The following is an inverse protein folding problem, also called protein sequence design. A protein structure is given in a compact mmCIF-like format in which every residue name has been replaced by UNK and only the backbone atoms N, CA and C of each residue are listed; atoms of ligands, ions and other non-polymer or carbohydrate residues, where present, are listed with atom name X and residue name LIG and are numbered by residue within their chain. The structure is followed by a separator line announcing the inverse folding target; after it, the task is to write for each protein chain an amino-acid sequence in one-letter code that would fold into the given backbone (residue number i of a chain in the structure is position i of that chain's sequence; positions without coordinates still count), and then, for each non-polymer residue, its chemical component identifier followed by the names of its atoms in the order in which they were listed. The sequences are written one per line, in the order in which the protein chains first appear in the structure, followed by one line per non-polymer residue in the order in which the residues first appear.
data_IF_226552542968
#
_entry.id   IF_226552542968
#
_cell.length_a   1.000
_cell.length_b   1.000
_cell.length_c   1.000
_cell.angle_alpha   90.00
_cell.angle_beta   90.00
_cell.angle_gamma   90.00
#
_symmetry.space_group_name_H-M   'P 1'
#
loop_
_entity.id
_entity.type
_entity.pdbx_description
1 polymer ?
#
# COMPACT_ATOMS: atom_id res chain seq x y z
N UNK A 1 -7.80 34.68 -7.97
CA UNK A 1 -7.66 33.45 -7.80
C UNK A 1 -8.85 32.86 -8.39
N UNK A 2 -8.78 31.49 -9.28
CA UNK A 2 -9.43 31.00 -10.25
C UNK A 2 -9.94 30.03 -9.54
N UNK A 3 -11.67 29.79 -9.38
CA UNK A 3 -12.07 28.83 -8.85
C UNK A 3 -12.07 27.27 -9.53
N UNK A 4 -11.59 27.45 -10.87
CA UNK A 4 -11.56 26.35 -11.78
C UNK A 4 -10.22 25.97 -11.27
N UNK A 5 -9.59 26.12 -10.80
CA UNK A 5 -8.21 25.34 -10.15
C UNK A 5 -8.00 24.45 -8.81
N UNK A 6 -9.61 24.69 -8.26
CA UNK A 6 -10.47 24.43 -7.35
C UNK A 6 -10.51 22.37 -6.90
N UNK A 7 -9.33 21.79 -6.61
CA UNK A 7 -8.84 20.35 -6.59
C UNK A 7 -10.88 19.96 -5.44
N UNK A 8 -11.11 19.61 -5.89
CA UNK A 8 -12.12 18.62 -5.03
C UNK A 8 -11.44 17.58 -4.15
N UNK A 9 -10.78 18.14 -2.88
CA UNK A 9 -10.36 17.44 -1.92
C UNK A 9 -11.53 15.78 -1.53
N UNK A 10 -10.18 14.82 -1.69
CA UNK A 10 -11.21 13.81 -1.06
C UNK A 10 -9.91 13.56 0.12
N UNK A 11 -10.32 13.83 1.36
CA UNK A 11 -9.28 13.81 2.54
C UNK A 11 -7.79 14.32 2.43
N UNK A 12 -8.18 15.36 2.77
CA UNK A 12 -6.72 16.09 3.36
C UNK A 12 -5.63 16.39 2.10
N UNK A 13 -6.70 16.81 0.96
CA UNK A 13 -5.54 17.14 -0.42
C UNK A 13 -4.97 16.02 -1.09
N UNK A 14 -5.73 14.37 -0.73
CA UNK A 14 -4.79 13.75 -1.33
C UNK A 14 -5.53 12.80 -2.49
N UNK A 15 -5.11 12.99 -3.82
CA UNK A 15 -5.87 12.07 -4.81
C UNK A 15 -5.25 10.99 -5.33
N UNK A 16 -5.81 9.70 -5.04
CA UNK A 16 -5.22 8.96 -5.79
C UNK A 16 -4.69 8.84 -7.02
N UNK A 17 -3.41 7.99 -7.76
CA UNK A 17 -2.45 8.57 -8.47
C UNK A 17 -3.09 7.47 -10.13
N UNK A 18 -4.37 6.99 -9.20
CA UNK A 18 -4.74 5.67 -10.34
C UNK A 18 -6.58 6.49 -10.66
N UNK A 19 -6.72 7.67 -10.47
CA UNK A 19 -7.72 8.70 -10.70
C UNK A 19 -6.99 9.08 -11.80
N UNK A 20 -6.39 8.96 -12.89
CA UNK A 20 -5.38 9.53 -13.80
C UNK A 20 -5.99 10.66 -14.80
N UNK A 21 -7.01 10.06 -14.98
CA UNK A 21 -8.15 10.97 -15.97
C UNK A 21 -8.40 12.12 -15.29
N UNK A 22 -8.59 12.61 -14.43
CA UNK A 22 -8.94 13.64 -13.34
C UNK A 22 -7.44 14.31 -13.50
N UNK A 23 -6.50 14.03 -13.11
CA UNK A 23 -5.59 14.37 -12.74
C UNK A 23 -4.56 15.16 -13.69
N UNK A 24 -4.72 14.60 -15.32
CA UNK A 24 -4.42 14.91 -16.42
C UNK A 24 -4.80 15.91 -16.81
N UNK A 25 -6.22 15.81 -16.43
CA UNK A 25 -7.00 16.92 -17.18
C UNK A 25 -7.18 18.36 -16.28
N UNK A 26 -6.68 18.55 -15.11
CA UNK A 26 -6.25 19.63 -13.60
C UNK A 26 -4.64 20.12 -14.12
N UNK A 27 -3.47 18.74 -14.61
CA UNK A 27 -2.38 19.56 -15.11
C UNK A 27 -2.37 20.03 -16.15
N UNK A 28 -3.06 19.88 -17.50
CA UNK A 28 -3.38 20.82 -18.21
C UNK A 28 -3.78 21.49 -18.53
N UNK A 29 -4.55 21.56 -17.66
CA UNK A 29 -5.34 22.73 -17.41
C UNK A 29 -4.73 23.62 -16.67
N UNK A 30 -4.03 23.42 -15.74
CA UNK A 30 -3.00 24.66 -15.01
C UNK A 30 -1.51 25.14 -16.11
N UNK A 31 -1.38 24.02 -16.66
CA UNK A 31 -0.33 23.80 -17.86
C UNK A 31 -0.60 24.96 -19.07
N UNK A 32 -1.87 25.26 -19.35
CA UNK A 32 -2.43 26.16 -19.96
C UNK A 32 -2.80 27.70 -19.39
N UNK A 33 -3.37 27.63 -17.75
CA UNK A 33 -3.45 28.78 -17.40
C UNK A 33 -2.00 29.65 -16.93
N UNK A 34 -0.71 29.00 -16.73
CA UNK A 34 0.60 29.73 -16.39
C UNK A 34 1.14 29.71 -17.99
N UNK A 35 0.43 29.40 -19.07
CA UNK A 35 1.16 29.61 -20.19
C UNK A 35 0.42 31.14 -20.22
N UNK A 36 -0.80 31.24 -20.17
CA UNK A 36 -1.46 32.58 -20.16
C UNK A 36 -1.24 33.62 -19.55
N UNK A 37 -0.51 33.62 -18.12
CA UNK A 37 -0.59 34.31 -17.11
C UNK A 37 1.00 34.37 -16.93
N UNK A 38 1.92 33.88 -17.69
CA UNK A 38 3.44 34.20 -17.90
C UNK A 38 3.83 34.38 -19.05
N UNK A 39 4.45 35.80 -19.33
CA UNK A 39 5.02 36.56 -20.08
C UNK A 39 6.76 35.87 -20.04
N UNK A 40 6.93 34.35 -20.46
CA UNK A 40 8.23 34.32 -19.91
C UNK A 40 9.30 34.60 -20.89
N UNK A 41 10.03 36.12 -20.38
CA UNK A 41 11.16 36.58 -21.41
C UNK A 41 11.78 35.50 -22.02
N UNK A 42 11.99 35.28 -23.58
CA UNK A 42 13.17 34.48 -24.10
C UNK A 42 13.64 33.96 -22.91
N UNK A 43 13.94 32.73 -23.00
CA UNK A 43 15.48 32.07 -22.06
C UNK A 43 16.64 31.83 -22.85
N UNK A 44 17.30 32.95 -22.76
CA UNK A 44 18.60 32.85 -22.98
C UNK A 44 19.25 31.93 -23.68
N UNK A 45 19.70 31.06 -24.12
CA UNK A 45 19.95 29.94 -24.41
C UNK A 45 21.40 29.62 -23.73
N UNK A 46 21.75 29.52 -22.18
CA UNK A 46 22.95 28.93 -21.63
C UNK A 46 23.36 27.86 -22.16
N UNK A 47 25.07 27.83 -22.78
CA UNK A 47 24.99 26.60 -23.34
C UNK A 47 25.30 25.58 -21.81
N UNK A 48 23.95 24.81 -21.70
CA UNK A 48 24.43 23.88 -21.27
C UNK A 48 25.62 22.91 -20.75
N UNK A 49 26.09 22.92 -20.44
CA UNK A 49 27.48 22.53 -19.83
C UNK A 49 26.65 21.17 -18.58
N UNK A 50 25.61 20.29 -19.39
CA UNK A 50 24.80 19.46 -18.59
C UNK A 50 25.69 18.66 -18.58
N UNK A 51 26.68 18.21 -17.63
CA UNK A 51 27.07 16.65 -17.31
C UNK A 51 25.60 16.40 -16.90
N UNK A 52 25.50 14.67 -18.12
CA UNK A 52 24.15 14.38 -18.08
C UNK A 52 24.18 13.84 -16.76
N UNK A 53 23.12 13.46 -15.89
CA UNK A 53 23.07 12.62 -14.72
C UNK A 53 23.44 11.38 -14.87
N UNK A 54 24.43 10.45 -13.80
CA UNK A 54 24.67 9.53 -14.63
C UNK A 54 23.93 8.34 -14.59
N UNK A 55 23.72 8.01 -16.17
CA UNK A 55 23.02 6.89 -16.58
C UNK A 55 22.32 5.94 -15.44
N UNK A 56 21.44 5.89 -15.30
CA UNK A 56 20.95 4.88 -14.36
C UNK A 56 21.53 3.92 -15.09
N UNK A 57 22.01 3.01 -14.41
CA UNK A 57 22.16 1.77 -14.86
C UNK A 57 21.14 0.63 -14.60
N UNK A 58 20.37 0.98 -15.59
CA UNK A 58 19.18 -0.28 -15.76
C UNK A 58 20.06 -1.66 -15.39
N UNK A 59 20.04 -1.79 -14.47
CA UNK A 59 20.48 -3.56 -13.76
C UNK A 59 19.48 -4.39 -14.75
N UNK A 60 20.19 -5.22 -15.89
CA UNK A 60 19.95 -5.92 -17.01
C UNK A 60 18.77 -6.69 -15.60
N UNK A 61 17.74 -7.36 -16.29
CA UNK A 61 16.97 -8.33 -15.22
C UNK A 61 17.74 -9.03 -15.13
N UNK A 62 18.25 -9.59 -13.97
CA UNK A 62 18.98 -10.92 -13.53
C UNK A 62 18.09 -11.95 -13.96
N UNK A 63 18.94 -12.64 -14.79
CA UNK A 63 18.32 -14.46 -15.62
C UNK A 63 17.59 -15.31 -14.82
N UNK A 64 16.38 -14.52 -13.76
CA UNK A 64 15.90 -15.63 -12.77
C UNK A 64 14.97 -16.71 -13.69
N UNK A 65 15.61 -17.84 -13.70
CA UNK A 65 15.04 -19.10 -14.05
C UNK A 65 13.56 -18.87 -13.96
N UNK A 66 12.05 -19.16 -15.27
CA UNK A 66 11.20 -19.16 -15.39
C UNK A 66 10.22 -19.54 -13.93
N UNK A 67 10.84 -20.54 -13.38
CA UNK A 67 10.88 -21.04 -12.38
C UNK A 67 10.41 -20.56 -10.65
N UNK A 68 11.52 -19.61 -11.25
CA UNK A 68 11.69 -18.89 -9.67
C UNK A 68 10.37 -17.18 -9.55
N UNK A 69 9.53 -17.04 -11.06
CA UNK A 69 8.50 -15.92 -11.18
C UNK A 69 7.64 -16.13 -10.24
N UNK A 70 6.78 -15.37 -9.21
CA UNK A 70 6.07 -15.62 -8.61
C UNK A 70 4.88 -14.64 -9.25
N UNK A 71 3.82 -14.85 -9.04
CA UNK A 71 2.97 -13.93 -9.62
C UNK A 71 1.64 -13.35 -8.03
N UNK A 72 1.90 -11.92 -8.18
CA UNK A 72 1.66 -11.25 -6.50
C UNK A 72 0.11 -10.18 -7.28
N UNK A 73 -0.73 -10.52 -6.87
CA UNK A 73 -1.51 -9.94 -7.34
C UNK A 73 -1.90 -8.56 -5.87
N UNK A 74 -2.14 -7.28 -6.92
CA UNK A 74 -2.38 -6.16 -6.07
C UNK A 74 -3.82 -5.47 -6.07
N UNK A 75 -4.05 -5.12 -4.84
CA UNK A 75 -4.77 -4.55 -5.11
C UNK A 75 -5.38 -2.93 -6.15
N UNK A 76 -5.80 -2.76 -7.15
CA UNK A 76 -5.85 -1.44 -8.07
C UNK A 76 -7.06 -0.92 -8.51
N UNK A 77 -7.78 0.01 -7.63
CA UNK A 77 -9.04 0.79 -8.25
C UNK A 77 -8.92 2.04 -7.32
N UNK A 78 -10.59 2.95 -7.31
CA UNK A 78 -10.83 3.87 -6.83
C UNK A 78 -10.61 4.13 -5.33
N UNK A 79 -10.55 2.39 -4.84
CA UNK A 79 -10.42 2.47 -3.03
C UNK A 79 -9.08 2.03 -3.14
N UNK A 80 -8.30 1.33 -3.70
CA UNK A 80 -6.77 1.18 -3.06
C UNK A 80 -5.87 1.65 -4.22
N UNK A 81 -4.89 2.35 -4.14
CA UNK A 81 -4.31 3.25 -4.65
C UNK A 81 -2.72 3.76 -4.94
N UNK A 82 -2.93 3.55 -3.27
CA UNK A 82 -1.36 4.20 -2.82
C UNK A 82 0.16 3.49 -2.70
N UNK A 83 0.62 3.51 -3.23
CA UNK A 83 1.68 2.93 -3.57
C UNK A 83 3.27 3.23 -4.30
N UNK A 84 3.96 3.45 -3.65
CA UNK A 84 5.42 3.69 -3.97
C UNK A 84 5.39 3.35 -5.46
N UNK A 85 5.91 4.23 -6.99
CA UNK A 85 6.19 3.21 -7.82
C UNK A 85 7.72 2.56 -7.70
N UNK A 86 8.12 3.41 -6.84
CA UNK A 86 9.63 2.27 -6.41
C UNK A 86 9.48 1.29 -5.79
N UNK A 87 8.70 0.93 -4.87
CA UNK A 87 8.13 -0.72 -4.49
C UNK A 87 7.93 -1.39 -5.15
N UNK A 88 7.12 -1.24 -6.28
CA UNK A 88 6.62 -2.21 -7.72
C UNK A 88 7.76 -2.60 -8.41
N UNK A 89 8.76 -1.19 -8.99
CA UNK A 89 9.98 -1.57 -9.82
C UNK A 89 10.49 -2.85 -8.78
N UNK A 90 10.67 -2.53 -7.22
CA UNK A 90 11.27 -3.35 -6.53
C UNK A 90 11.08 -5.00 -6.66
N UNK A 91 9.40 -5.09 -6.66
CA UNK A 91 8.74 -6.67 -6.27
C UNK A 91 9.26 -7.34 -7.90
N UNK A 92 8.85 -6.25 -8.76
CA UNK A 92 9.51 -6.89 -10.51
C UNK A 92 10.97 -7.16 -10.31
N UNK A 93 11.96 -6.28 -9.73
CA UNK A 93 12.93 -6.64 -10.11
C UNK A 93 13.75 -8.08 -9.08
N UNK A 94 12.74 -7.96 -7.79
CA UNK A 94 12.59 -9.40 -7.08
C UNK A 94 12.11 -10.76 -8.41
N UNK A 95 11.49 -10.43 -9.43
CA UNK A 95 10.97 -11.49 -10.00
C UNK A 95 9.55 -11.58 -9.84
N UNK A 96 8.91 -10.89 -8.97
CA UNK A 96 7.54 -10.48 -9.04
C UNK A 96 6.37 -10.28 -10.08
N UNK A 97 5.97 -11.25 -10.96
CA UNK A 97 4.73 -10.26 -11.95
C UNK A 97 3.58 -10.19 -11.09
N UNK A 98 3.35 -8.76 -11.23
CA UNK A 98 2.42 -8.14 -10.98
C UNK A 98 0.99 -7.73 -11.75
N UNK A 99 -0.25 -8.58 -10.93
CA UNK A 99 -1.33 -8.40 -11.52
C UNK A 99 -2.66 -7.95 -11.04
N UNK A 100 -2.44 -6.41 -11.58
CA UNK A 100 -3.88 -5.87 -10.76
C UNK A 100 -4.85 -6.34 -10.72
N UNK A 101 -6.05 -5.95 -9.46
CA UNK A 101 -7.16 -6.48 -9.69
C UNK A 101 -7.95 -5.77 -8.78
N UNK A 102 -9.58 -5.15 -8.81
CA UNK A 102 -10.09 -4.67 -8.41
C UNK A 102 -10.97 -5.03 -7.14
N UNK A 103 -10.86 -4.69 -6.19
CA UNK A 103 -11.68 -5.29 -4.84
C UNK A 103 -13.30 -4.81 -5.14
N UNK A 104 -13.35 -3.75 -5.72
CA UNK A 104 -14.76 -3.12 -6.00
C UNK A 104 -15.43 -3.71 -7.31
N UNK A 105 -14.93 -4.16 -8.20
CA UNK A 105 -15.19 -4.85 -9.60
C UNK A 105 -15.37 -6.26 -10.05
N UNK A 106 -14.09 -6.53 -9.95
CA UNK A 106 -13.44 -8.29 -10.02
C UNK A 106 -14.76 -8.84 -8.79
N UNK A 107 -14.76 -9.90 -9.55
CA UNK A 107 -15.36 -11.05 -8.42
C UNK A 107 -14.42 -12.22 -7.77
N UNK A 108 -13.79 -12.41 -8.45
CA UNK A 108 -12.44 -13.06 -7.97
C UNK A 108 -11.05 -12.69 -8.14
N UNK A 109 -10.05 -13.16 -7.00
CA UNK A 109 -8.87 -13.18 -7.58
C UNK A 109 -8.39 -13.36 -8.56
N UNK A 110 -7.56 -12.99 -9.24
CA UNK A 110 -6.71 -13.67 -10.46
C UNK A 110 -5.93 -14.73 -9.88
N UNK A 111 -5.14 -15.82 -10.98
CA UNK A 111 -4.51 -16.42 -10.91
C UNK A 111 -2.98 -15.85 -9.72
N UNK A 112 -2.91 -16.00 -8.56
CA UNK A 112 -1.50 -15.69 -7.99
C UNK A 112 -1.13 -16.63 -7.04
N UNK A 113 -0.02 -16.37 -6.64
CA UNK A 113 0.84 -16.87 -5.34
C UNK A 113 1.10 -16.06 -4.10
N UNK A 114 0.64 -14.50 -3.96
CA UNK A 114 0.41 -14.11 -3.07
C UNK A 114 0.13 -12.81 -3.34
N UNK A 115 -0.64 -12.20 -2.00
CA UNK A 115 -1.31 -10.89 -2.47
C UNK A 115 -1.03 -9.57 -2.21
N UNK A 116 -1.01 -8.26 -2.52
CA UNK A 116 -0.01 -6.90 -1.95
C UNK A 116 -1.77 -6.49 -1.82
N UNK A 117 -2.12 -6.08 -1.11
CA UNK A 117 -3.10 -4.67 -0.39
C UNK A 117 -2.70 -3.50 -0.31
N UNK A 118 -2.51 -2.60 -0.98
CA UNK A 118 -1.97 -1.13 -0.57
C UNK A 118 -2.41 -0.54 0.17
N UNK A 119 -2.51 0.92 0.60
CA UNK A 119 -3.00 2.06 0.81
C UNK A 119 -4.14 2.60 0.35
N UNK A 120 -5.02 3.36 0.50
CA UNK A 120 -6.16 4.26 0.04
C UNK A 120 -7.54 4.74 0.91
N UNK A 121 -8.96 4.32 -0.12
CA UNK A 121 -9.31 4.97 0.77
C UNK A 121 -10.75 3.97 1.01
N UNK A 122 -10.27 3.63 1.56
CA UNK A 122 -11.57 2.11 1.68
C UNK A 122 -13.03 2.45 2.03
N UNK A 123 -13.14 3.33 2.86
CA UNK A 123 -14.07 4.30 3.87
C UNK A 123 -15.13 4.96 2.77
N UNK A 124 -14.39 5.62 1.61
CA UNK A 124 -15.06 6.05 0.62
C UNK A 124 -15.89 5.66 -0.05
N UNK A 125 -15.59 3.97 -0.02
CA UNK A 125 -15.95 2.87 -1.36
C UNK A 125 -16.55 2.12 -0.30
N UNK A 126 -17.09 2.11 1.05
CA UNK A 126 -17.02 1.24 1.65
C UNK A 126 -18.44 0.28 1.34
N UNK A 127 -19.37 0.84 1.17
CA UNK A 127 -20.61 0.38 0.32
C UNK A 127 -20.63 -0.78 -0.71
N UNK A 128 -20.03 -0.44 -1.80
CA UNK A 128 -19.54 -1.00 -3.00
C UNK A 128 -18.56 -2.36 -2.32
N UNK A 129 -17.50 -1.96 -1.57
CA UNK A 129 -16.71 -3.00 -0.63
C UNK A 129 -17.62 -3.94 -0.21
N UNK A 130 -18.35 -3.79 0.47
CA UNK A 130 -19.60 -4.78 1.42
C UNK A 130 -20.35 -5.25 0.51
N UNK A 131 -20.43 -4.50 -0.96
CA UNK A 131 -21.58 -5.34 -1.94
C UNK A 131 -20.87 -6.02 -2.77
N UNK A 132 -19.89 -6.07 -2.80
CA UNK A 132 -18.89 -7.18 -3.21
C UNK A 132 -18.31 -8.57 -2.52
N UNK A 133 -19.39 -9.14 -2.35
CA UNK A 133 -19.08 -10.48 -1.08
C UNK A 133 -18.26 -10.98 -1.59
N UNK A 134 -18.52 -11.72 -3.25
CA UNK A 134 -17.21 -12.54 -3.62
C UNK A 134 -16.10 -12.30 -3.48
N UNK A 135 -15.23 -10.91 -3.98
CA UNK A 135 -14.08 -10.97 -3.65
C UNK A 135 -14.13 -10.74 -2.43
N UNK A 136 -14.63 -10.05 -1.15
CA UNK A 136 -14.14 -10.73 0.30
C UNK A 136 -14.27 -12.17 0.65
N UNK A 137 -15.23 -12.51 0.27
CA UNK A 137 -14.99 -14.33 0.29
C UNK A 137 -13.45 -15.22 -0.07
N UNK A 138 -12.92 -14.65 -1.29
CA UNK A 138 -12.19 -14.86 -2.26
C UNK A 138 -10.69 -14.78 -1.52
N UNK A 139 -10.84 -13.35 -1.12
CA UNK A 139 -9.58 -12.80 -0.51
C UNK A 139 -9.45 -13.51 0.87
N UNK A 140 -10.59 -13.52 1.81
CA UNK A 140 -10.91 -14.48 2.89
C UNK A 140 -9.97 -15.46 2.65
N UNK A 141 -10.58 -16.35 1.88
CA UNK A 141 -10.52 -17.94 1.16
C UNK A 141 -9.15 -17.91 1.09
N UNK A 142 -8.43 -16.88 0.56
CA UNK A 142 -7.04 -16.89 -0.14
C UNK A 142 -5.81 -16.94 1.59
N UNK A 143 -5.80 -16.45 2.07
CA UNK A 143 -5.29 -16.24 3.51
C UNK A 143 -5.40 -17.71 4.37
N UNK A 144 -7.19 -17.97 4.56
CA UNK A 144 -7.14 -18.60 5.39
C UNK A 144 -6.07 -20.23 4.64
N UNK A 145 -6.15 -20.28 3.47
CA UNK A 145 -5.48 -20.89 2.58
C UNK A 145 -4.02 -21.22 3.08
N UNK A 146 -3.30 -20.16 3.46
CA UNK A 146 -2.42 -20.06 3.66
C UNK A 146 -1.37 -19.46 2.63
N UNK A 147 -2.20 -18.36 1.84
CA UNK A 147 -1.55 -17.70 1.19
C UNK A 147 -0.81 -16.54 1.52
N UNK A 148 0.47 -16.18 1.13
CA UNK A 148 0.94 -15.08 1.09
C UNK A 148 0.42 -14.21 0.82
N UNK A 149 0.41 -13.07 2.32
CA UNK A 149 -0.10 -11.51 2.08
C UNK A 149 0.37 -10.69 2.33
N UNK A 150 0.63 -9.16 1.89
CA UNK A 150 0.69 -8.45 2.75
C UNK A 150 -0.14 -6.75 2.59
N UNK A 151 -0.23 -6.41 3.63
CA UNK A 151 -1.75 -5.31 3.42
C UNK A 151 -0.97 -4.07 4.52
N UNK A 152 -1.11 -3.11 3.70
CA UNK A 152 -0.98 -2.09 4.23
C UNK A 152 -1.94 -0.83 4.49
N UNK A 153 -2.18 -0.20 5.72
CA UNK A 153 -3.08 1.31 5.80
C UNK A 153 -4.69 0.60 5.33
N UNK A 154 -5.40 1.35 4.23
CA UNK A 154 -6.22 0.75 3.25
C UNK A 154 -6.60 -0.44 3.32
N UNK A 155 -5.51 -1.27 2.87
CA UNK A 155 -6.13 -3.01 2.93
C UNK A 155 -5.80 -3.36 4.71
N UNK A 156 -5.09 -3.09 5.78
CA UNK A 156 -5.55 -3.69 6.71
C UNK A 156 -7.42 -3.39 6.75
N UNK A 157 -7.16 -1.92 7.17
CA UNK A 157 -8.55 -2.03 6.93
C UNK A 157 -9.91 -2.79 6.05
N UNK A 158 -9.38 -3.19 5.02
CA UNK A 158 -10.32 -4.23 4.12
C UNK A 158 -10.20 -5.59 5.00
N UNK A 159 -9.53 -5.67 5.57
CA UNK A 159 -9.30 -7.27 5.62
C UNK A 159 -9.82 -7.36 7.48
N UNK A 160 -10.00 -6.35 8.03
CA UNK A 160 -11.18 -5.91 9.50
C UNK A 160 -12.46 -7.09 9.34
N UNK A 161 -13.55 -7.21 10.16
CA UNK A 161 -14.20 -7.67 10.42
C UNK A 161 -15.81 -6.38 9.52
N UNK A 162 -15.44 -5.11 9.78
CA UNK A 162 -16.20 -4.17 9.39
C UNK A 162 -15.50 -2.64 9.76
N UNK A 163 -16.24 -1.70 8.72
CA UNK A 163 -15.38 -0.40 8.82
C UNK A 163 -16.74 0.91 8.92
N UNK A 164 -16.44 1.21 10.28
CA UNK A 164 -17.36 2.71 10.52
C UNK A 164 -16.84 3.85 10.40
N UNK A 165 -17.59 4.90 9.16
CA UNK A 165 -17.32 5.88 8.93
C UNK A 165 -18.92 6.67 8.86
N UNK A 166 -19.12 7.91 9.47
CA UNK A 166 -20.23 8.91 9.38
C UNK A 166 -21.48 7.97 10.05
N UNK A 167 -21.33 7.62 10.80
CA UNK A 167 -22.36 6.73 11.61
C UNK A 167 -22.75 5.61 10.69
N UNK A 168 -22.34 5.19 9.26
CA UNK A 168 -23.00 4.00 8.60
C UNK A 168 -21.35 3.00 8.93
N UNK A 169 -21.91 1.33 9.28
CA UNK A 169 -21.42 0.66 9.60
C UNK A 169 -21.06 -0.60 8.15
N UNK A 170 -20.35 -0.74 7.87
CA UNK A 170 -19.83 -2.13 6.64
C UNK A 170 -19.19 -3.02 6.53
N UNK A 171 -19.60 -4.16 6.39
CA UNK A 171 -18.60 -5.28 6.29
C UNK A 171 -17.47 -5.83 5.51
N UNK A 172 -16.62 -5.67 6.05
CA UNK A 172 -15.40 -6.05 5.47
C UNK A 172 -14.65 -7.83 5.04
N UNK A 173 -13.52 -7.31 4.61
CA UNK A 173 -13.30 -9.05 4.17
C UNK A 173 -13.35 -10.41 5.43
N UNK A 174 -13.52 -9.80 7.02
CA UNK A 174 -13.56 -10.65 8.12
C UNK A 174 -12.54 -11.57 8.21
N UNK A 175 -11.21 -11.20 8.35
CA UNK A 175 -10.21 -11.39 8.41
C UNK A 175 -9.37 -11.64 9.66
N UNK A 176 -9.29 -10.15 10.21
CA UNK A 176 -8.89 -9.89 11.12
C UNK A 176 -9.94 -9.47 11.93
N UNK A 177 -10.39 -9.96 12.94
CA UNK A 177 -11.59 -10.09 13.87
C UNK A 177 -11.37 -8.74 14.98
N UNK A 178 -11.62 -7.64 14.19
CA UNK A 178 -11.64 -6.43 14.60
C UNK A 178 -12.62 -5.81 14.31
N UNK A 179 -12.72 -3.79 14.45
CA UNK A 179 -13.56 -3.38 13.68
C UNK A 179 -12.77 -1.85 13.62
N UNK A 180 -13.22 -1.15 12.54
CA UNK A 180 -12.19 -0.64 11.74
C UNK A 180 -13.04 0.95 12.03
N UNK A 181 -12.93 1.99 12.88
CA UNK A 181 -13.29 3.48 12.78
C UNK A 181 -12.19 4.46 12.57
N UNK A 182 -13.15 4.93 11.90
CA UNK A 182 -12.99 6.93 11.31
C UNK A 182 -13.12 7.76 12.24
N UNK A 183 -12.21 8.13 12.43
CA UNK A 183 -12.01 9.67 13.08
C UNK A 183 -11.66 10.75 12.97
N UNK A 184 -12.24 12.14 13.48
CA UNK A 184 -12.40 13.47 12.72
C UNK A 184 -10.84 14.08 12.60
N UNK A 185 -9.61 12.97 13.73
CA UNK A 185 -8.40 13.15 13.32
C UNK A 185 -7.55 12.53 13.77
N UNK A 186 -6.24 12.62 12.65
CA UNK A 186 -5.64 11.70 12.41
C UNK A 186 -4.97 10.71 13.72
N UNK A 187 -4.96 9.68 13.98
CA UNK A 187 -4.81 8.58 14.92
C UNK A 187 -3.25 8.46 14.68
N UNK A 188 -2.82 8.24 14.02
CA UNK A 188 -1.17 7.82 13.42
C UNK A 188 -0.80 8.82 12.17
N UNK A 189 0.61 9.84 12.10
CA UNK A 189 1.18 10.60 11.52
C UNK A 189 2.18 11.16 11.46
N UNK A 190 3.14 10.05 10.62
CA UNK A 190 4.30 11.06 10.32
C UNK A 190 5.54 9.76 10.10
N UNK A 191 6.47 10.04 10.46
CA UNK A 191 7.95 9.18 9.94
C UNK A 191 7.49 8.36 11.46
N UNK A 192 7.55 6.83 11.61
CA UNK A 192 7.48 5.94 12.42
C UNK A 192 8.68 4.85 12.39
N UNK A 193 9.29 4.42 13.41
CA UNK A 193 10.44 3.58 13.39
C UNK A 193 9.57 1.85 14.18
N UNK A 194 10.26 1.11 13.48
CA UNK A 194 9.84 -0.12 13.77
C UNK A 194 10.61 -1.09 14.13
N UNK A 195 10.69 -2.20 15.26
CA UNK A 195 11.66 -3.01 15.43
C UNK A 195 10.85 -3.90 14.78
N UNK A 196 11.36 -4.80 13.87
CA UNK A 196 10.76 -6.75 14.12
C UNK A 196 10.51 -7.21 15.06
N UNK A 197 9.58 -8.22 15.50
CA UNK A 197 9.74 -9.49 16.69
C UNK A 197 9.76 -10.74 16.03
N UNK A 198 9.71 -11.38 17.07
CA UNK A 198 10.20 -12.88 16.43
C UNK A 198 8.89 -13.67 15.79
N UNK A 199 7.52 -13.12 15.70
CA UNK A 199 6.52 -13.28 15.12
C UNK A 199 6.23 -12.97 13.34
N UNK A 200 7.51 -12.12 13.18
CA UNK A 200 7.69 -11.52 11.40
C UNK A 200 7.41 -12.75 10.96
N UNK A 201 6.12 -13.06 9.48
CA UNK A 201 6.29 -13.77 8.88
C UNK A 201 7.32 -13.89 7.64
N UNK A 202 7.95 -12.61 7.20
CA UNK A 202 9.65 -12.58 6.41
C UNK A 202 10.61 -13.16 6.78
N UNK A 203 11.46 -13.54 6.23
CA UNK A 203 12.92 -14.23 6.61
C UNK A 203 13.21 -12.57 6.97
N UNK A 204 14.47 -13.06 8.08
CA UNK A 204 15.07 -11.37 8.96
C UNK A 204 15.76 -11.11 7.59
N UNK A 205 15.82 -9.26 7.55
CA UNK A 205 17.31 -9.11 7.17
C UNK A 205 18.39 -8.39 7.99
N UNK A 206 19.68 -9.54 8.01
CA UNK A 206 20.49 -9.23 8.72
C UNK A 206 20.10 -9.99 10.35
N UNK A 207 20.55 -9.03 11.55
CA UNK A 207 19.79 -9.91 12.82
C UNK A 207 18.52 -9.43 13.38
N UNK A 208 18.52 -8.65 12.31
CA UNK A 208 16.75 -7.94 13.07
C UNK A 208 16.80 -7.05 14.20
N UNK A 209 18.05 -6.57 14.47
CA UNK A 209 18.45 -5.61 15.42
C UNK A 209 18.06 -3.89 15.12
N UNK A 210 18.22 -3.66 13.72
CA UNK A 210 18.26 -2.53 13.29
C UNK A 210 16.81 -2.16 12.91
N UNK A 211 16.39 -0.85 13.40
CA UNK A 211 14.78 -0.01 13.37
C UNK A 211 14.78 0.13 11.87
N UNK A 212 13.56 0.01 11.53
CA UNK A 212 12.81 0.45 10.49
C UNK A 212 12.49 1.29 10.37
N UNK A 213 12.77 2.24 9.08
CA UNK A 213 12.34 3.68 8.50
C UNK A 213 11.04 3.48 8.20
N UNK A 214 9.35 3.79 8.57
CA UNK A 214 8.45 3.89 7.66
C UNK A 214 7.34 5.28 8.38
N UNK A 215 6.19 5.26 7.25
CA UNK A 215 5.65 6.62 7.59
C UNK A 215 4.28 5.69 7.83
N UNK A 216 3.39 6.58 8.53
CA UNK A 216 1.95 6.04 8.81
C UNK A 216 1.06 7.35 8.53
N UNK A 217 0.17 7.46 7.91
CA UNK A 217 -0.76 8.41 7.89
C UNK A 217 -2.10 7.43 7.68
N UNK A 218 -3.14 7.73 8.74
CA UNK A 218 -4.56 7.08 8.62
C UNK A 218 -5.28 7.84 9.91
N UNK A 219 -6.52 7.85 10.01
CA UNK A 219 -7.58 8.60 10.33
C UNK A 219 -8.33 7.59 11.18
N UNK A 220 -8.21 6.31 10.70
CA UNK A 220 -8.70 4.59 11.79
C UNK A 220 -7.95 4.63 12.64
N UNK A 221 -8.39 3.77 13.51
CA UNK A 221 -8.32 2.74 14.52
C UNK A 221 -8.62 1.41 14.93
N UNK A 222 -8.08 0.52 15.02
CA UNK A 222 -9.00 -0.48 15.35
C UNK A 222 -9.72 -0.65 16.36
N UNK A 223 -10.87 -1.17 17.01
CA UNK A 223 -11.44 -1.54 17.93
C UNK A 223 -11.63 -2.97 18.00
N UNK A 224 -12.03 -3.09 19.47
CA UNK A 224 -12.21 -4.81 19.59
C UNK A 224 -11.11 -5.96 19.37
N UNK A 225 -9.69 -5.21 19.55
CA UNK A 225 -8.94 -6.27 19.00
C UNK A 225 -8.28 -7.23 19.82
N UNK A 226 -8.35 -8.44 19.22
CA UNK A 226 -8.69 -9.69 20.61
C UNK A 226 -7.29 -9.78 21.26
N UNK A 227 -7.64 -10.60 22.57
CA UNK A 227 -6.27 -10.18 22.93
C UNK A 227 -5.22 -11.92 22.42
N UNK A 228 -3.91 -11.93 22.32
CA UNK A 228 -2.91 -12.87 21.73
C UNK A 228 -2.72 -13.02 20.56
N UNK A 229 -2.89 -11.57 19.50
CA UNK A 229 -2.63 -11.65 18.59
C UNK A 229 -1.46 -11.17 18.45
N UNK A 230 -0.58 -12.06 17.49
CA UNK A 230 0.90 -11.59 17.02
C UNK A 230 1.01 -10.13 16.29
N UNK A 231 2.31 -9.81 16.59
CA UNK A 231 2.94 -8.93 16.27
C UNK A 231 3.69 -8.49 15.49
N UNK A 232 4.14 -8.35 13.72
CA UNK A 232 5.47 -8.18 13.38
C UNK A 232 6.19 -7.12 13.72
N UNK A 233 6.08 -6.14 14.78
CA UNK A 233 6.61 -4.66 14.65
C UNK A 233 6.49 -4.12 16.32
N UNK A 234 7.34 -4.05 17.11
CA UNK A 234 7.02 -3.22 18.08
C UNK A 234 7.45 -1.77 17.41
N UNK A 235 6.67 -0.77 17.78
CA UNK A 235 6.79 0.76 17.73
C UNK A 235 7.87 1.75 18.74
N UNK A 236 8.87 1.67 18.46
CA UNK A 236 9.83 2.88 18.68
C UNK A 236 9.19 3.96 18.77
N UNK A 237 8.99 4.62 17.65
CA UNK A 237 8.39 5.92 17.35
C UNK A 237 6.98 5.93 16.55
N UNK A 238 5.99 6.33 16.76
CA UNK A 238 4.79 6.61 15.96
C UNK A 238 3.66 5.84 16.43
N UNK A 239 2.69 5.54 16.32
CA UNK A 239 1.49 5.29 16.69
C UNK A 239 1.16 3.67 16.49
N UNK A 240 1.31 3.32 15.23
CA UNK A 240 1.04 1.91 14.69
C UNK A 240 -0.39 1.69 15.00
N UNK A 241 -0.50 0.39 15.49
CA UNK A 241 -2.26 -0.21 15.95
C UNK A 241 -2.27 0.66 17.53
N UNK A 242 -1.83 0.56 18.36
CA UNK A 242 -2.01 1.22 19.57
C UNK A 242 -0.82 2.01 20.48
N UNK A 243 -0.08 2.89 19.82
CA UNK A 243 0.91 3.10 19.97
C UNK A 243 2.17 2.08 20.81
N UNK A 244 2.38 0.84 20.52
CA UNK A 244 3.13 -0.29 20.78
C UNK A 244 3.73 -1.14 19.86
N UNK A 245 2.40 -1.41 19.26
CA UNK A 245 2.22 -2.61 18.57
C UNK A 245 2.03 -1.86 16.73
N UNK A 246 2.75 -2.78 15.88
CA UNK A 246 1.68 -2.79 14.30
C UNK A 246 1.88 -4.05 13.72
N UNK A 247 1.64 -3.99 13.05
CA UNK A 247 1.89 -5.73 11.96
C UNK A 247 1.03 -6.72 12.25
N UNK A 248 -0.48 -6.90 12.37
CA UNK A 248 -0.89 -8.18 12.74
C UNK A 248 -0.30 -9.09 11.90
N UNK A 249 -0.12 -10.34 12.70
CA UNK A 249 0.55 -11.50 11.83
C UNK A 249 -0.75 -12.38 12.02
N UNK A 250 -1.17 -13.11 10.90
CA UNK A 250 -2.53 -13.96 10.89
C UNK A 250 -1.93 -15.53 10.15
N UNK A 251 -1.51 -16.52 9.79
CA UNK A 251 -1.38 -17.18 8.96
C UNK A 251 0.16 -16.74 8.65
N UNK A 252 -0.15 -16.44 7.29
CA UNK A 252 1.07 -15.80 6.20
C UNK A 252 0.37 -14.33 5.80
N UNK A 253 -0.45 -13.73 6.76
CA UNK A 253 -0.41 -12.64 6.34
C UNK A 253 0.66 -11.64 7.23
N UNK A 254 0.40 -10.14 6.78
CA UNK A 254 1.33 -9.13 7.57
C UNK A 254 0.53 -7.72 7.18
N UNK A 255 -0.53 -7.63 8.37
CA UNK A 255 -1.33 -6.28 7.79
C UNK A 255 -0.92 -5.28 9.00
N UNK A 256 -0.62 -4.19 8.74
CA UNK A 256 0.06 -2.92 9.19
C UNK A 256 -0.97 -1.45 8.91
N UNK A 257 -0.57 -0.59 9.55
CA UNK A 257 -0.65 0.81 9.42
C UNK A 257 -0.04 1.47 9.03
N UNK A 258 1.48 1.02 9.16
CA UNK A 258 2.88 1.82 8.53
C UNK A 258 2.77 1.12 7.09
N UNK A 259 3.52 2.38 6.49
CA UNK A 259 3.97 2.35 5.00
C UNK A 259 5.08 2.17 4.54
N UNK A 260 5.98 0.43 4.13
CA UNK A 260 7.18 0.32 3.89
C UNK A 260 7.66 1.24 3.18
N UNK A 261 9.23 1.01 2.75
CA UNK A 261 9.59 2.01 1.78
C UNK A 261 11.04 1.10 1.45
N UNK A 262 10.54 0.38 0.12
CA UNK A 262 11.82 -0.31 -0.23
C UNK A 262 13.50 0.45 -0.09
N UNK A 263 14.40 -0.35 0.44
CA UNK A 263 15.66 0.69 0.16
C UNK A 263 16.68 -0.16 0.72
N UNK A 264 18.04 -0.08 0.48
CA UNK A 264 18.91 -0.99 0.60
C UNK A 264 18.88 -1.22 1.89
N UNK A 265 19.00 -0.58 2.85
CA UNK A 265 18.92 -1.28 4.60
C UNK A 265 17.99 -1.75 4.53
N UNK A 266 17.15 -1.94 4.17
CA UNK A 266 15.52 -2.52 4.30
C UNK A 266 14.71 -3.22 2.83
N UNK A 267 15.31 -4.00 2.52
CA UNK A 267 14.86 -4.77 1.00
C UNK A 267 13.70 -5.45 1.24
N UNK A 268 12.40 -5.00 1.34
CA UNK A 268 10.96 -5.56 2.06
C UNK A 268 10.10 -6.16 0.83
N UNK A 269 10.52 -5.68 -0.51
CA UNK A 269 9.92 -6.49 -1.48
C UNK A 269 10.41 -7.65 -1.84
N UNK A 270 12.14 -7.77 -1.54
CA UNK A 270 12.65 -9.16 -1.66
C UNK A 270 11.86 -9.83 -0.76
N UNK A 271 11.98 -9.89 0.24
CA UNK A 271 12.13 -10.56 1.50
C UNK A 271 10.46 -11.05 1.21
N UNK A 272 9.50 -10.25 1.09
CA UNK A 272 8.18 -10.66 0.75
C UNK A 272 8.22 -11.52 -0.28
N UNK A 273 8.67 -11.42 -1.49
CA UNK A 273 8.82 -12.38 -3.13
C UNK A 273 9.33 -13.70 -2.30
N UNK A 274 10.87 -13.18 -1.59
CA UNK A 274 11.06 -14.92 -1.21
C UNK A 274 10.48 -15.45 -0.15
N UNK A 275 8.97 -14.79 0.92
CA UNK A 275 8.21 -15.41 0.92
C UNK A 275 6.96 -16.20 0.62
N UNK A 276 6.74 -15.03 -0.29
CA UNK A 276 6.04 -15.82 -1.50
C UNK A 276 6.21 -17.63 -2.18
N UNK A 277 7.41 -17.45 -2.55
CA UNK A 277 8.04 -18.05 -2.91
C UNK A 277 7.97 -19.56 -2.36
N UNK A 278 8.28 -19.47 -0.86
CA UNK A 278 8.13 -20.60 0.20
C UNK A 278 6.63 -20.65 0.60
N UNK A 279 5.81 -19.65 0.53
CA UNK A 279 4.22 -20.29 0.85
C UNK A 279 3.43 -21.14 -0.45
N UNK A 280 4.31 -21.26 -1.67
CA UNK A 280 3.43 -21.88 -2.68
C UNK A 280 3.66 -23.00 -2.26
N UNK A 281 2.17 -23.64 -2.09
CA UNK A 281 1.83 -25.06 -1.73
C UNK A 281 2.37 -25.47 -3.31
N UNK A 282 3.27 -26.74 -3.48
CA UNK A 282 3.54 -27.60 -4.32
C UNK A 282 2.20 -28.27 -5.05
#
# INVERSE_FOLDING_TARGET
RSDDLAISERHHGLVPSNERGRSQTHIDRMARLHRDAVELPEQRTHPASATAPPAVVSASPADHRETDRVRIAYASDSAFGFYYAGDLEALQAAAAELVPFSPLRDRDLPACDGLFLGGGFPETHMDGLEQNSSMRAAVAAFIERGGAVYAECGGLMYLADSLTWEGKTRKMAGVIPAEVVMHPKPQGRGYVRLRETAAHPWPLSGDGSEAISAHEFHYSALRQVPEGLDFAYRVERGQGLDGVHDGIVYRNLLASYAHLRDTRSHPWAKRFVDFVRRCRVA
#
